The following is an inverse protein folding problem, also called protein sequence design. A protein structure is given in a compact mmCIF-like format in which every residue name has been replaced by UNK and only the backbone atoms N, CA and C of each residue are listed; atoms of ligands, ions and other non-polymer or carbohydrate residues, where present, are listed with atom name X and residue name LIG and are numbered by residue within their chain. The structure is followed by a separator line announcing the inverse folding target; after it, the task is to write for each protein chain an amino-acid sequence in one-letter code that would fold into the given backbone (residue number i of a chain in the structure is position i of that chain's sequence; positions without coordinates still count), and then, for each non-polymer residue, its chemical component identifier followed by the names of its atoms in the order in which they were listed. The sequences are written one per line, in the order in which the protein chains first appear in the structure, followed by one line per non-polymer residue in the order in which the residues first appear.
data_IF_780372526993
#
_entry.id   IF_780372526993
#
_cell.length_a   1.000
_cell.length_b   1.000
_cell.length_c   1.000
_cell.angle_alpha   90.00
_cell.angle_beta   90.00
_cell.angle_gamma   90.00
#
_symmetry.space_group_name_H-M   'P 1'
#
loop_
_entity.id
_entity.type
_entity.pdbx_description
1 polymer ?
#
# COMPACT_ATOMS: atom_id res chain seq x y z
N UNK A 1 10.21 -20.42 -16.78
CA UNK A 1 9.50 -21.65 -17.86
C UNK A 1 10.63 -22.81 -17.01
N UNK A 2 11.72 -22.83 -17.18
CA UNK A 2 12.56 -24.14 -17.00
C UNK A 2 12.53 -23.95 -15.29
N UNK A 3 12.27 -23.19 -14.80
CA UNK A 3 12.15 -23.60 -13.49
C UNK A 3 10.84 -24.19 -12.69
N UNK A 4 9.82 -23.73 -13.35
CA UNK A 4 8.59 -24.35 -13.29
C UNK A 4 8.54 -25.69 -13.19
N UNK A 5 9.05 -26.23 -14.48
CA UNK A 5 9.85 -27.62 -15.10
C UNK A 5 10.02 -28.44 -14.50
N UNK A 6 11.62 -27.95 -13.43
CA UNK A 6 12.25 -28.48 -12.65
C UNK A 6 11.47 -28.88 -11.49
N UNK A 7 10.93 -27.80 -10.94
CA UNK A 7 9.81 -27.65 -9.56
C UNK A 7 8.59 -29.26 -10.26
N UNK A 8 8.15 -29.14 -11.27
CA UNK A 8 7.42 -30.11 -11.54
C UNK A 8 8.04 -32.03 -11.80
N UNK A 9 8.98 -31.76 -12.13
CA UNK A 9 9.69 -33.18 -12.02
C UNK A 9 10.31 -33.56 -10.45
N UNK A 10 10.86 -32.71 -10.06
CA UNK A 10 10.68 -32.78 -8.19
C UNK A 10 10.09 -32.81 -7.61
N UNK A 11 9.03 -32.60 -7.69
CA UNK A 11 7.60 -32.46 -7.01
C UNK A 11 7.47 -33.75 -5.88
N UNK A 12 7.46 -35.39 -6.72
CA UNK A 12 7.18 -36.12 -6.00
C UNK A 12 8.31 -35.98 -4.64
N UNK A 13 9.47 -35.74 -4.89
CA UNK A 13 10.43 -36.17 -3.64
C UNK A 13 10.40 -34.63 -2.58
N UNK A 14 9.67 -33.50 -3.20
CA UNK A 14 9.56 -32.58 -2.18
C UNK A 14 7.88 -32.60 -1.49
N UNK A 15 7.39 -33.38 -1.96
CA UNK A 15 5.92 -33.61 -1.34
C UNK A 15 6.66 -34.79 0.04
N UNK A 16 7.32 -35.76 -0.71
CA UNK A 16 7.24 -36.58 0.46
C UNK A 16 8.63 -35.49 1.55
N UNK A 17 9.03 -35.09 1.43
CA UNK A 17 10.10 -34.13 2.17
C UNK A 17 9.24 -33.08 3.21
N UNK A 18 8.06 -32.46 2.44
CA UNK A 18 7.38 -31.64 2.73
C UNK A 18 6.54 -32.50 4.17
N UNK A 19 5.94 -33.76 4.07
CA UNK A 19 5.12 -34.56 4.64
C UNK A 19 5.92 -34.94 5.80
N UNK A 20 6.94 -34.89 5.42
CA UNK A 20 7.67 -36.07 6.97
C UNK A 20 7.91 -34.98 7.70
N UNK A 21 7.66 -33.58 7.72
CA UNK A 21 8.40 -32.62 8.59
C UNK A 21 6.67 -32.78 9.74
N UNK A 22 7.16 -32.89 10.89
CA UNK A 22 6.14 -32.47 12.04
C UNK A 22 5.17 -31.22 11.57
N UNK A 23 3.86 -31.42 11.83
CA UNK A 23 3.10 -30.09 11.88
C UNK A 23 3.22 -29.89 13.37
N UNK A 24 3.95 -28.78 13.78
CA UNK A 24 4.41 -28.18 14.89
C UNK A 24 3.30 -26.60 14.89
N UNK A 25 3.63 -26.48 16.05
CA UNK A 25 2.83 -25.09 16.24
C UNK A 25 3.50 -23.55 15.75
N UNK A 26 2.71 -23.08 15.52
CA UNK A 26 3.29 -21.88 14.57
C UNK A 26 4.44 -20.85 15.00
N UNK A 27 5.91 -20.84 15.29
CA UNK A 27 6.44 -20.56 16.22
C UNK A 27 6.91 -18.97 15.19
N UNK A 28 7.03 -19.29 13.33
CA UNK A 28 8.08 -18.59 12.63
C UNK A 28 7.27 -18.10 11.83
N UNK A 29 7.15 -17.41 11.35
CA UNK A 29 6.30 -16.91 10.24
C UNK A 29 6.48 -15.91 9.31
N UNK A 30 6.73 -16.07 8.18
CA UNK A 30 7.47 -15.11 6.90
C UNK A 30 5.98 -14.47 5.71
N UNK A 31 6.14 -13.08 6.19
CA UNK A 31 5.67 -12.44 4.96
C UNK A 31 5.99 -12.01 4.24
N UNK A 32 5.51 -12.39 2.70
CA UNK A 32 5.90 -11.53 1.50
C UNK A 32 5.13 -10.62 1.31
N UNK A 33 5.24 -9.36 1.08
CA UNK A 33 5.01 -8.29 0.86
C UNK A 33 5.85 -7.43 -0.17
N UNK A 34 5.94 -7.56 -1.66
CA UNK A 34 6.70 -6.82 -2.09
C UNK A 34 6.10 -5.65 -2.86
N UNK A 35 5.48 -5.44 -3.14
CA UNK A 35 4.64 -4.43 -3.36
C UNK A 35 5.15 -2.72 -3.21
N UNK A 36 4.32 -1.83 -3.29
CA UNK A 36 4.68 -0.33 -3.32
C UNK A 36 4.26 -0.10 -2.17
N UNK A 37 4.65 1.31 -1.42
CA UNK A 37 3.83 1.98 -0.01
C UNK A 37 2.34 1.82 -0.07
N UNK A 38 1.55 1.88 -1.11
CA UNK A 38 0.03 1.79 -0.70
C UNK A 38 -0.43 0.62 -0.15
N UNK A 39 0.04 -0.35 -1.40
CA UNK A 39 -0.18 -1.54 -0.89
C UNK A 39 0.22 -2.35 0.29
N UNK A 40 1.68 -1.70 0.84
CA UNK A 40 2.28 -2.42 2.12
C UNK A 40 1.12 -1.87 3.41
N UNK A 41 1.08 -0.17 3.06
CA UNK A 41 0.29 -0.04 3.95
C UNK A 41 -1.34 -0.53 4.05
N UNK A 42 -2.05 -1.05 3.19
CA UNK A 42 -2.99 -1.64 3.07
C UNK A 42 -2.66 -2.94 4.05
N UNK A 43 -1.96 -3.67 3.62
CA UNK A 43 -1.85 -4.77 4.46
C UNK A 43 -1.37 -5.13 6.03
N UNK A 44 -0.63 -3.73 6.33
CA UNK A 44 -0.53 -3.94 7.74
C UNK A 44 -1.52 -4.41 8.47
N UNK A 45 -2.40 -4.57 8.35
CA UNK A 45 -3.62 -5.21 9.22
C UNK A 45 -3.19 -6.88 9.17
N UNK A 46 -2.26 -7.62 8.57
CA UNK A 46 -2.04 -8.79 8.55
C UNK A 46 -0.96 -9.15 9.41
N UNK A 47 0.02 -8.24 9.62
CA UNK A 47 1.19 -8.56 10.74
C UNK A 47 0.27 -8.05 12.45
N UNK A 48 -0.67 -7.04 12.24
CA UNK A 48 -0.99 -6.70 13.57
C UNK A 48 -2.02 -8.23 13.69
N UNK A 49 -3.23 -8.64 13.24
CA UNK A 49 -3.81 -10.06 12.77
C UNK A 49 -2.68 -11.04 13.29
N UNK A 50 -1.74 -11.40 12.80
CA UNK A 50 -0.17 -12.22 13.23
C UNK A 50 0.07 -11.67 14.60
N UNK A 51 0.41 -10.79 15.13
CA UNK A 51 0.55 -10.68 16.45
C UNK A 51 -0.72 -11.00 17.60
N UNK A 52 -1.72 -10.51 17.02
CA UNK A 52 -2.82 -10.55 18.17
C UNK A 52 -2.86 -12.32 18.17
N UNK A 53 -2.59 -12.82 17.32
CA UNK A 53 -3.08 -14.37 17.62
C UNK A 53 -1.98 -15.44 17.50
N UNK A 54 -1.05 -15.00 17.71
CA UNK A 54 0.56 -15.58 17.35
C UNK A 54 1.15 -14.72 18.21
N UNK A 55 1.09 -14.33 19.42
CA UNK A 55 2.06 -13.60 20.72
C UNK A 55 2.94 -13.78 20.50
N UNK A 56 3.49 -14.94 20.41
CA UNK A 56 4.86 -15.59 20.65
C UNK A 56 5.57 -16.04 19.91
N UNK A 57 5.08 -15.86 18.36
CA UNK A 57 5.43 -16.23 17.12
C UNK A 57 6.76 -15.37 16.78
N UNK A 58 7.87 -15.57 15.87
CA UNK A 58 8.55 -14.66 15.20
C UNK A 58 7.98 -14.03 13.87
N UNK A 59 7.34 -12.61 13.64
CA UNK A 59 6.40 -12.08 12.62
C UNK A 59 7.99 -12.05 11.59
N UNK A 60 8.28 -12.08 10.72
CA UNK A 60 9.10 -11.56 9.55
C UNK A 60 8.77 -11.23 8.33
N UNK A 61 9.06 -10.05 8.00
CA UNK A 61 8.27 -9.13 6.99
C UNK A 61 9.26 -9.47 5.87
N UNK A 62 8.95 -9.97 4.31
CA UNK A 62 9.94 -9.67 3.27
C UNK A 62 9.24 -8.80 2.49
N UNK A 63 9.70 -7.20 2.39
CA UNK A 63 9.63 -5.93 2.19
C UNK A 63 10.30 -5.45 0.32
N UNK A 64 9.46 -4.41 -0.34
CA UNK A 64 9.94 -3.82 -1.33
C UNK A 64 11.14 -2.90 -0.13
N UNK A 65 12.70 -2.40 -0.87
CA UNK A 65 13.47 -1.79 0.13
C UNK A 65 13.04 -0.56 -0.15
N UNK A 66 11.75 0.38 -0.60
CA UNK A 66 11.01 1.35 -0.31
C UNK A 66 10.01 1.27 1.17
N UNK A 67 9.30 0.21 1.60
CA UNK A 67 8.83 -0.11 2.91
C UNK A 67 9.57 -0.09 4.11
N UNK A 68 10.90 -0.27 3.49
CA UNK A 68 11.68 -0.39 4.94
C UNK A 68 11.54 0.89 6.14
N UNK A 69 11.28 1.98 5.78
CA UNK A 69 11.32 2.77 6.92
C UNK A 69 9.92 3.32 7.23
N UNK A 70 8.72 2.75 6.52
CA UNK A 70 7.60 2.79 7.47
C UNK A 70 7.04 1.21 7.89
N UNK A 71 8.39 0.29 7.90
CA UNK A 71 8.03 -0.96 8.99
C UNK A 71 8.30 -0.99 9.76
N UNK A 72 9.94 -0.52 10.17
CA UNK A 72 10.62 0.04 11.26
C UNK A 72 10.11 0.13 12.45
N UNK A 73 8.85 0.66 12.32
CA UNK A 73 8.16 1.42 13.51
C UNK A 73 7.18 0.74 13.82
N UNK A 74 6.60 -0.22 13.29
CA UNK A 74 5.51 -1.27 13.62
C UNK A 74 5.62 -2.49 14.30
N UNK A 75 5.32 -2.11 15.89
CA UNK A 75 5.05 -3.60 16.68
C UNK A 75 5.07 -4.60 16.60
N UNK A 76 3.99 -4.48 15.24
CA UNK A 76 3.56 -6.09 15.00
C UNK A 76 4.64 -6.93 13.88
N UNK A 77 5.96 -6.43 14.12
CA UNK A 77 6.99 -6.91 12.82
C UNK A 77 8.28 -7.21 14.09
N UNK A 78 8.81 -8.30 14.23
CA UNK A 78 9.81 -8.78 14.72
C UNK A 78 11.12 -8.55 14.18
N UNK A 79 11.54 -8.31 12.59
CA UNK A 79 12.50 -8.47 11.48
C UNK A 79 11.63 -8.59 10.30
N UNK A 80 12.55 -7.57 9.69
CA UNK A 80 12.45 -7.10 8.38
C UNK A 80 13.54 -7.56 7.35
N UNK A 81 13.25 -8.19 5.82
CA UNK A 81 14.12 -8.44 5.01
C UNK A 81 13.65 -7.61 4.13
N UNK A 82 15.03 -7.04 3.31
CA UNK A 82 14.53 -5.92 2.15
C UNK A 82 14.80 -7.26 1.15
N UNK A 83 14.41 -6.87 -0.08
CA UNK A 83 14.83 -7.63 -1.81
C UNK A 83 16.04 -6.98 -1.65
N UNK A 84 16.65 -7.85 -2.26
CA UNK A 84 18.31 -7.38 -2.87
C UNK A 84 17.96 -6.81 -4.11
N UNK A 85 19.29 -5.12 -4.76
CA UNK A 85 18.75 -5.05 -6.17
C UNK A 85 18.62 -6.06 -7.15
N UNK A 86 17.82 -5.79 -7.94
CA UNK A 86 17.48 -6.66 -8.96
C UNK A 86 16.14 -7.16 -8.57
N UNK A 87 16.30 -8.14 -7.64
CA UNK A 87 14.88 -8.58 -6.56
C UNK A 87 15.38 -9.75 -7.22
N UNK A 88 13.78 -10.82 -7.70
CA UNK A 88 14.14 -11.87 -7.90
C UNK A 88 14.93 -12.48 -9.34
N UNK A 89 15.35 -11.75 -10.26
CA UNK A 89 15.67 -11.86 -11.19
C UNK A 89 16.98 -12.98 -11.54
N UNK A 90 16.68 -13.81 -12.43
CA UNK A 90 17.61 -14.75 -12.51
C UNK A 90 17.80 -15.65 -11.71
N UNK A 91 18.86 -16.75 -11.25
CA UNK A 91 18.93 -17.87 -10.32
C UNK A 91 19.44 -17.42 -9.25
N UNK A 92 20.34 -16.02 -9.39
CA UNK A 92 20.78 -15.46 -7.91
C UNK A 92 19.72 -15.19 -6.96
N UNK A 93 18.72 -14.42 -7.86
CA UNK A 93 17.62 -13.82 -6.64
C UNK A 93 16.75 -14.98 -6.21
N UNK A 94 17.04 -15.92 -6.92
CA UNK A 94 15.69 -17.28 -6.17
C UNK A 94 16.52 -17.96 -5.49
N UNK A 95 18.06 -18.37 -5.99
CA UNK A 95 19.07 -18.39 -4.67
C UNK A 95 19.01 -17.81 -2.88
N UNK A 96 19.06 -16.13 -3.30
CA UNK A 96 18.83 -15.75 -2.41
C UNK A 96 17.35 -15.64 -1.21
N UNK A 97 16.43 -15.95 -1.99
CA UNK A 97 15.22 -16.31 -1.25
C UNK A 97 15.38 -17.43 -1.02
N UNK A 98 15.81 -18.64 -1.86
CA UNK A 98 15.69 -19.91 -1.07
C UNK A 98 16.99 -20.21 0.51
N UNK A 99 17.83 -19.46 0.47
CA UNK A 99 18.63 -19.69 1.49
C UNK A 99 17.90 -18.19 2.90
N UNK A 100 17.14 -17.11 2.51
CA UNK A 100 16.39 -16.69 3.46
C UNK A 100 15.42 -17.98 3.83
N UNK A 101 14.59 -18.37 3.37
CA UNK A 101 13.85 -19.79 3.63
C UNK A 101 14.34 -20.65 4.14
N UNK A 102 15.67 -21.13 3.98
CA UNK A 102 15.91 -22.11 4.44
C UNK A 102 16.34 -21.81 6.26
N UNK A 103 16.37 -20.71 6.61
CA UNK A 103 16.56 -20.31 7.77
C UNK A 103 15.71 -20.95 8.98
N UNK A 104 14.31 -21.41 8.03
CA UNK A 104 13.38 -22.22 9.14
C UNK A 104 11.99 -21.36 9.43
N UNK A 105 11.22 -21.60 8.58
CA UNK A 105 9.58 -20.95 8.33
C UNK A 105 8.57 -22.01 8.80
N UNK A 106 7.67 -21.62 10.32
CA UNK A 106 6.46 -22.72 9.87
C UNK A 106 5.31 -22.37 8.71
N UNK A 107 5.88 -21.38 8.53
CA UNK A 107 4.29 -20.87 7.65
C UNK A 107 4.84 -19.57 6.75
N UNK A 108 4.69 -19.64 5.75
CA UNK A 108 5.03 -18.41 4.65
C UNK A 108 3.64 -17.88 4.01
N UNK A 109 3.52 -16.42 3.82
CA UNK A 109 2.07 -15.82 3.57
C UNK A 109 2.51 -14.74 2.66
N UNK A 110 1.71 -15.15 1.27
CA UNK A 110 2.26 -14.21 0.41
C UNK A 110 1.54 -13.35 -0.28
N UNK A 111 1.53 -12.63 -0.30
CA UNK A 111 0.61 -10.96 -1.02
C UNK A 111 0.93 -10.82 -1.94
N UNK A 112 2.19 -10.70 -2.41
CA UNK A 112 2.68 -10.51 -3.54
C UNK A 112 3.64 -11.69 -4.43
N UNK A 113 2.34 -12.31 -4.80
CA UNK A 113 2.33 -13.54 -5.85
C UNK A 113 2.95 -13.46 -7.18
N UNK A 114 4.23 -14.45 -6.98
CA UNK A 114 4.86 -13.95 -8.00
C UNK A 114 5.54 -15.71 -8.41
N UNK A 115 6.34 -16.15 -9.66
CA UNK A 115 6.61 -17.34 -9.98
C UNK A 115 7.61 -18.26 -8.63
N UNK A 116 8.63 -16.82 -8.78
CA UNK A 116 9.80 -16.98 -7.66
C UNK A 116 8.92 -17.05 -6.21
N UNK A 117 8.10 -15.88 -5.58
CA UNK A 117 7.14 -16.60 -4.20
C UNK A 117 6.70 -17.50 -3.96
N UNK A 118 5.84 -17.99 -5.31
CA UNK A 118 5.38 -19.03 -5.50
C UNK A 118 5.37 -20.78 -4.78
N UNK A 119 6.81 -20.55 -6.04
CA UNK A 119 7.88 -22.35 -5.76
C UNK A 119 8.95 -21.97 -4.93
N UNK A 120 9.95 -21.16 -4.29
CA UNK A 120 10.80 -21.16 -3.84
C UNK A 120 10.51 -21.72 -2.32
N UNK A 121 9.31 -21.46 -1.74
CA UNK A 121 8.89 -21.80 -0.47
C UNK A 121 8.40 -23.29 -0.65
N UNK A 122 8.59 -23.92 -1.58
CA UNK A 122 8.15 -25.34 -1.44
C UNK A 122 9.73 -26.23 -1.59
N UNK A 123 10.32 -25.25 -2.42
CA UNK A 123 12.04 -26.16 -2.38
C UNK A 123 12.53 -25.88 -1.03
N UNK A 124 12.39 -24.51 -0.43
CA UNK A 124 12.56 -24.80 1.06
C UNK A 124 12.31 -25.74 2.08
N UNK A 125 10.99 -26.36 1.04
CA UNK A 125 10.24 -26.89 2.72
C UNK A 125 9.13 -26.47 3.44
N UNK A 126 8.62 -25.36 3.15
CA UNK A 126 8.40 -24.55 4.40
C UNK A 126 6.60 -25.52 4.12
N UNK A 127 6.32 -25.91 5.36
CA UNK A 127 5.08 -26.82 5.83
C UNK A 127 3.86 -25.91 5.45
N UNK A 128 3.59 -24.75 5.67
CA UNK A 128 2.78 -24.16 5.26
C UNK A 128 2.91 -23.07 4.46
N UNK A 129 2.42 -22.98 3.10
CA UNK A 129 2.50 -21.71 2.42
C UNK A 129 1.28 -21.29 1.41
N UNK A 130 1.40 -20.37 1.96
CA UNK A 130 -0.14 -19.96 1.55
C UNK A 130 0.09 -18.41 0.42
N UNK A 131 -0.84 -18.54 -0.01
CA UNK A 131 -0.99 -17.09 -1.08
C UNK A 131 -2.37 -16.60 -1.51
N UNK A 132 -2.11 -15.30 -1.55
CA UNK A 132 -3.40 -14.27 -2.07
C UNK A 132 -3.29 -14.89 -3.78
N UNK A 133 -4.35 -15.42 -4.16
CA UNK A 133 -4.36 -15.69 -5.69
C UNK A 133 -5.12 -14.55 -6.72
N UNK A 134 -4.46 -14.62 -7.67
CA UNK A 134 -4.45 -13.44 -8.17
C UNK A 134 -5.79 -13.56 -9.38
N UNK A 135 -7.06 -13.19 -9.25
CA UNK A 135 -8.18 -13.56 -10.24
C UNK A 135 -7.56 -12.85 -11.84
N UNK A 136 -7.18 -11.87 -11.96
CA UNK A 136 -6.93 -11.58 -13.17
C UNK A 136 -5.57 -11.63 -13.43
N UNK A 137 -4.98 -11.65 -14.93
CA UNK A 137 -3.39 -11.91 -15.36
C UNK A 137 -2.37 -13.23 -14.87
N UNK A 138 -3.12 -14.36 -14.72
CA UNK A 138 -2.10 -15.08 -13.81
C UNK A 138 -1.24 -15.80 -14.61
N UNK A 139 -1.23 -15.93 -15.94
CA UNK A 139 -0.41 -16.34 -16.77
C UNK A 139 0.20 -17.85 -16.11
N UNK A 140 1.74 -17.95 -16.17
CA UNK A 140 1.99 -19.18 -15.85
C UNK A 140 2.11 -19.81 -14.38
N UNK A 141 1.94 -18.19 -13.50
CA UNK A 141 1.80 -18.56 -11.70
C UNK A 141 0.59 -19.53 -11.61
N UNK A 142 -0.35 -19.93 -12.77
CA UNK A 142 -1.24 -20.28 -12.28
C UNK A 142 -0.51 -22.31 -12.29
N UNK A 143 0.37 -22.53 -12.66
CA UNK A 143 0.88 -23.76 -12.40
C UNK A 143 1.91 -24.05 -11.37
N UNK A 144 2.04 -23.21 -10.59
CA UNK A 144 2.45 -23.06 -9.34
C UNK A 144 1.39 -23.60 -8.04
N UNK A 145 0.10 -23.26 -8.60
CA UNK A 145 -0.81 -23.33 -7.44
C UNK A 145 -1.10 -24.27 -6.73
N UNK A 146 -0.47 -25.94 -7.16
CA UNK A 146 -0.37 -26.94 -6.83
C UNK A 146 0.73 -26.92 -5.71
N UNK A 147 2.07 -26.25 -5.40
CA UNK A 147 2.84 -26.72 -4.59
C UNK A 147 2.01 -25.50 -3.18
N UNK A 148 1.17 -24.82 -3.37
CA UNK A 148 0.83 -24.10 -2.04
C UNK A 148 0.29 -25.26 -0.83
N UNK A 149 -0.10 -24.88 0.08
CA UNK A 149 -0.83 -25.54 0.45
C UNK A 149 -2.97 -24.92 0.95
N UNK A 150 -2.39 -23.40 0.49
CA UNK A 150 -3.81 -22.55 0.64
C UNK A 150 -3.51 -21.83 -0.10
N UNK A 151 -4.51 -21.55 -0.93
CA UNK A 151 -4.74 -20.33 -1.76
C UNK A 151 -6.12 -19.54 -2.11
N UNK A 152 -6.06 -18.22 -0.97
CA UNK A 152 -6.84 -17.41 -0.99
C UNK A 152 -7.03 -16.78 -2.23
N UNK A 153 -8.10 -17.04 -3.08
CA UNK A 153 -9.03 -16.38 -4.17
C UNK A 153 -9.30 -14.76 -3.94
N UNK A 154 -8.46 -14.06 -4.78
CA UNK A 154 -8.98 -12.36 -4.71
C UNK A 154 -9.78 -12.18 -5.97
N UNK A 155 -10.77 -12.17 -5.92
CA UNK A 155 -11.95 -12.11 -6.51
C UNK A 155 -12.76 -10.21 -6.65
N UNK A 156 -12.63 -9.76 -8.09
CA UNK A 156 -13.31 -8.80 -8.28
C UNK A 156 -14.27 -8.14 -7.63
N UNK A 157 -14.08 -7.06 -6.84
CA UNK A 157 -15.21 -6.15 -6.35
C UNK A 157 -15.61 -6.59 -4.86
N UNK A 158 -13.92 -7.04 -4.34
CA UNK A 158 -13.51 -7.15 -2.95
C UNK A 158 -12.15 -6.68 -2.62
N UNK A 159 -12.29 -6.17 -1.54
CA UNK A 159 -11.22 -5.49 -0.78
C UNK A 159 -9.78 -6.16 -0.57
N UNK A 160 -9.29 -5.87 -1.04
CA UNK A 160 -7.90 -6.60 -1.22
C UNK A 160 -7.40 -7.25 -0.03
N UNK A 161 -7.34 -6.01 0.93
CA UNK A 161 -6.68 -6.33 2.47
C UNK A 161 -7.65 -7.46 3.35
N UNK A 162 -9.23 -7.65 2.81
CA UNK A 162 -9.60 -8.16 3.21
C UNK A 162 -9.13 -10.10 2.83
N UNK A 163 -9.37 -9.91 1.62
CA UNK A 163 -8.43 -10.82 0.94
C UNK A 163 -7.41 -11.45 1.69
N UNK A 164 -6.30 -10.56 2.00
CA UNK A 164 -4.73 -10.96 2.60
C UNK A 164 -5.41 -11.34 3.98
N UNK A 165 -6.26 -10.47 4.93
CA UNK A 165 -6.45 -11.19 6.10
C UNK A 165 -7.20 -12.59 6.20
N UNK A 166 -8.12 -13.32 5.42
CA UNK A 166 -8.46 -14.36 4.80
C UNK A 166 -7.52 -15.06 4.78
N UNK A 167 -6.57 -15.10 4.09
CA UNK A 167 -5.58 -15.83 4.13
C UNK A 167 -4.80 -16.54 5.05
N UNK A 168 -4.90 -15.80 6.13
CA UNK A 168 -4.66 -16.42 7.49
C UNK A 168 -4.85 -17.90 7.89
N UNK A 169 -6.31 -17.62 7.48
CA UNK A 169 -7.06 -19.22 7.39
C UNK A 169 -6.03 -20.50 7.16
N UNK A 170 -4.95 -20.06 6.08
CA UNK A 170 -4.52 -20.95 5.39
C UNK A 170 -3.17 -21.87 6.51
N UNK A 171 -3.20 -20.64 7.36
CA UNK A 171 -1.85 -21.11 8.44
C UNK A 171 -2.38 -21.34 9.68
N UNK A 172 -4.04 -21.58 9.66
CA UNK A 172 -4.54 -22.35 10.71
C UNK A 172 -4.86 -21.09 11.77
N UNK A 173 -4.83 -19.91 11.01
CA UNK A 173 -5.66 -18.72 12.04
C UNK A 173 -7.07 -18.79 12.13
N UNK A 174 -7.81 -18.64 12.92
CA UNK A 174 -9.55 -18.37 12.92
C UNK A 174 -9.45 -16.53 12.68
N UNK A 175 -9.96 -16.34 11.31
CA UNK A 175 -10.47 -14.70 10.80
C UNK A 175 -12.00 -14.71 10.81
N UNK A 176 -12.38 -14.19 12.37
CA UNK A 176 -13.32 -13.18 12.38
C UNK A 176 -13.75 -11.78 11.67
N UNK A 177 -14.73 -11.64 12.18
CA UNK A 177 -14.66 -10.15 11.59
C UNK A 177 -13.99 -9.00 12.21
N UNK A 178 -13.44 -9.28 13.80
CA UNK A 178 -12.98 -8.02 14.35
C UNK A 178 -11.43 -7.87 13.78
N UNK A 179 -10.77 -9.43 13.05
CA UNK A 179 -9.85 -9.22 12.18
C UNK A 179 -9.74 -8.39 11.14
N UNK A 180 -11.00 -8.63 10.48
CA UNK A 180 -11.32 -8.44 9.09
C UNK A 180 -11.62 -6.32 9.02
N UNK A 181 -11.98 -6.17 10.55
CA UNK A 181 -12.16 -5.04 10.61
C UNK A 181 -10.93 -4.13 11.32
N UNK A 182 -9.80 -4.61 11.65
CA UNK A 182 -8.46 -4.08 11.97
C UNK A 182 -7.80 -2.51 10.96
N UNK A 183 -7.82 -1.30 11.56
CA UNK A 183 -7.13 -0.22 10.46
C UNK A 183 -6.11 -0.95 10.43
N UNK A 184 -5.45 -0.55 9.37
CA UNK A 184 -4.26 -0.01 8.85
C UNK A 184 -3.50 0.99 9.59
N UNK A 185 -2.09 0.65 9.50
CA UNK A 185 -0.89 1.11 10.58
C UNK A 185 0.12 2.00 9.66
N UNK A 186 0.01 3.21 10.32
CA UNK A 186 1.40 3.39 10.45
C UNK A 186 1.96 4.03 11.03
N UNK A 187 3.56 4.11 11.40
CA UNK A 187 4.06 4.43 13.42
C UNK A 187 4.77 5.56 12.46
N UNK A 188 4.75 6.55 13.59
CA UNK A 188 5.20 7.99 13.57
C UNK A 188 6.69 7.73 14.04
N UNK A 189 7.70 8.33 13.70
CA UNK A 189 8.84 8.13 13.90
C UNK A 189 9.51 9.55 14.65
N UNK A 190 10.75 8.91 15.72
CA UNK A 190 10.92 9.90 16.86
C UNK A 190 11.54 11.30 15.98
N UNK A 191 12.04 11.38 15.27
CA UNK A 191 12.64 12.33 14.35
C UNK A 191 11.47 13.42 13.73
N UNK A 192 10.59 12.43 13.13
CA UNK A 192 9.31 12.58 12.43
C UNK A 192 8.05 13.36 13.25
N UNK A 193 8.28 13.10 14.63
CA UNK A 193 7.34 13.62 15.75
C UNK A 193 8.17 15.24 16.38
N UNK A 194 9.50 15.30 16.34
CA UNK A 194 9.86 16.02 16.91
C UNK A 194 9.47 17.41 15.99
N UNK A 195 9.67 17.24 14.28
CA UNK A 195 9.75 18.07 13.37
C UNK A 195 8.41 18.53 13.64
N UNK A 196 7.11 17.67 13.58
CA UNK A 196 5.90 17.94 13.69
C UNK A 196 5.36 18.47 14.91
N UNK A 197 6.04 18.57 16.29
CA UNK A 197 6.03 19.55 16.92
C UNK A 197 6.25 20.96 16.54
N UNK A 198 7.35 21.34 15.68
CA UNK A 198 7.69 22.48 15.23
C UNK A 198 7.07 23.00 14.26
N UNK A 199 6.86 22.46 13.41
CA UNK A 199 5.88 22.61 12.12
C UNK A 199 4.16 22.61 12.93
N UNK A 200 3.90 22.84 13.52
CA UNK A 200 2.39 22.69 13.92
C UNK A 200 2.49 24.04 14.94
N UNK A 201 3.63 24.12 15.87
CA UNK A 201 3.81 25.21 16.61
C UNK A 201 3.77 26.77 15.65
N UNK A 202 4.44 26.94 14.35
CA UNK A 202 4.32 27.92 13.40
C UNK A 202 2.46 28.17 12.45
N UNK A 203 1.74 26.61 12.71
CA UNK A 203 0.57 26.99 11.83
C UNK A 203 -0.47 27.10 12.52
N UNK A 204 -1.27 28.26 12.69
CA UNK A 204 -2.56 27.46 13.91
C UNK A 204 -4.24 28.00 13.02
N UNK A 205 -4.09 27.88 11.59
CA UNK A 205 -5.12 27.53 10.73
C UNK A 205 -5.07 26.13 10.18
N UNK A 206 -6.06 25.99 9.88
CA UNK A 206 -6.64 24.70 9.41
C UNK A 206 -5.70 24.25 7.98
N UNK A 207 -4.86 22.82 8.34
CA UNK A 207 -3.99 22.52 7.42
C UNK A 207 -4.58 21.74 6.22
N UNK A 208 -4.68 21.70 4.65
CA UNK A 208 -4.81 21.01 3.82
C UNK A 208 -3.80 20.22 3.38
N UNK A 209 -3.45 19.03 2.93
CA UNK A 209 -2.56 18.69 2.16
C UNK A 209 -2.83 18.16 0.72
N UNK A 210 -2.23 18.46 -0.37
CA UNK A 210 -2.99 18.47 -1.44
C UNK A 210 -1.50 17.43 -1.46
N UNK A 211 -1.91 16.18 -2.44
CA UNK A 211 -0.52 15.37 -2.69
C UNK A 211 -0.81 15.61 -4.19
N UNK A 212 0.52 16.42 -4.67
CA UNK A 212 0.56 16.16 -5.81
C UNK A 212 0.93 14.41 -6.50
N UNK A 213 1.20 14.12 -6.61
CA UNK A 213 1.85 13.01 -7.43
C UNK A 213 1.61 11.82 -7.17
N UNK A 214 1.94 10.64 -7.94
CA UNK A 214 1.50 9.10 -7.64
C UNK A 214 2.69 8.64 -8.14
N UNK A 215 2.78 7.14 -7.27
CA UNK A 215 4.04 6.03 -7.93
C UNK A 215 3.85 5.85 -8.99
N UNK A 216 2.09 5.48 -9.67
CA UNK A 216 2.16 5.31 -11.27
C UNK A 216 1.56 6.65 -11.90
N UNK A 217 2.14 7.61 -12.67
CA UNK A 217 1.90 8.76 -12.86
C UNK A 217 0.28 9.00 -13.81
N UNK A 218 -0.07 7.24 -14.61
CA UNK A 218 -1.28 7.37 -15.13
C UNK A 218 -2.84 7.70 -13.97
N UNK A 219 -2.21 7.91 -12.69
CA UNK A 219 -3.25 8.13 -11.12
C UNK A 219 -2.62 9.59 -11.08
N UNK A 220 -2.13 10.55 -11.59
CA UNK A 220 -1.80 11.22 -10.86
C UNK A 220 -2.87 12.57 -12.03
N UNK A 221 -2.79 13.34 -11.48
CA UNK A 221 -3.87 14.77 -11.85
C UNK A 221 -2.29 15.97 -12.49
N UNK A 222 -3.35 16.82 -13.59
CA UNK A 222 -1.95 17.42 -13.97
C UNK A 222 -2.11 18.58 -13.79
N UNK A 223 -0.97 19.85 -13.51
CA UNK A 223 -0.70 20.35 -13.19
C UNK A 223 -1.67 22.03 -13.27
N UNK A 224 -2.77 22.15 -13.92
CA UNK A 224 -4.09 22.75 -14.10
C UNK A 224 -5.17 22.60 -13.43
N UNK A 225 -5.06 20.98 -13.33
CA UNK A 225 -6.02 20.33 -12.18
C UNK A 225 -5.77 21.00 -10.90
N UNK A 226 -4.35 20.63 -10.81
CA UNK A 226 -3.62 20.88 -9.42
C UNK A 226 -4.05 22.37 -8.88
N UNK A 227 -3.54 23.06 -9.95
CA UNK A 227 -3.93 24.78 -9.52
C UNK A 227 -5.31 24.79 -9.17
N UNK A 228 -5.70 24.56 -10.22
CA UNK A 228 -7.48 24.67 -10.14
C UNK A 228 -8.28 24.46 -8.77
N UNK A 229 -7.74 22.99 -8.44
CA UNK A 229 -8.36 22.49 -7.20
C UNK A 229 -8.00 23.41 -5.67
N UNK A 230 -6.43 23.87 -5.99
CA UNK A 230 -5.51 24.77 -5.02
C UNK A 230 -6.24 26.12 -4.66
N UNK A 231 -6.65 26.81 -5.89
CA UNK A 231 -7.15 28.45 -5.75
C UNK A 231 -8.52 28.06 -5.49
N UNK A 232 -9.70 27.24 -5.75
CA UNK A 232 -10.63 26.62 -5.23
C UNK A 232 -11.37 26.44 -3.61
N UNK A 233 -9.94 25.27 -2.97
CA UNK A 233 -10.06 25.47 -1.97
C UNK A 233 -9.92 26.66 -0.94
N UNK A 234 -8.82 27.44 -1.29
CA UNK A 234 -8.12 28.56 -0.76
C UNK A 234 -9.44 29.85 -0.58
N UNK A 235 -10.02 29.97 -1.76
CA UNK A 235 -11.13 30.57 -1.81
C UNK A 235 -12.20 30.42 -1.17
N UNK A 236 -12.61 29.19 -0.64
CA UNK A 236 -13.84 28.78 -0.02
C UNK A 236 -13.68 28.48 1.31
N UNK A 237 -11.84 28.33 1.99
CA UNK A 237 -11.79 28.20 3.18
C UNK A 237 -10.94 29.16 4.12
N UNK A 238 -10.51 29.25 5.18
CA UNK A 238 -9.41 29.85 5.76
C UNK A 238 -8.08 28.64 5.74
N UNK A 239 -8.19 27.82 5.20
CA UNK A 239 -7.12 26.88 5.26
C UNK A 239 -5.85 27.64 4.02
N UNK A 240 -5.00 26.88 5.43
CA UNK A 240 -3.90 26.50 4.13
C UNK A 240 -3.46 25.21 3.29
N UNK A 241 -2.84 25.88 2.22
CA UNK A 241 -2.26 24.15 1.67
C UNK A 241 -0.96 23.92 2.21
N UNK A 242 -0.78 22.41 2.28
CA UNK A 242 0.86 21.92 2.53
C UNK A 242 0.89 21.43 1.20
N UNK A 243 1.88 21.34 0.42
CA UNK A 243 2.24 20.67 -0.50
C UNK A 243 3.24 19.21 -0.55
N UNK A 244 1.88 17.78 -0.84
CA UNK A 244 2.60 17.01 -0.46
C UNK A 244 3.53 15.99 -1.38
N UNK A 245 4.71 15.98 -1.93
CA UNK A 245 5.28 15.62 -2.98
C UNK A 245 6.69 14.39 -2.86
N UNK A 246 6.91 13.99 -3.93
CA UNK A 246 8.43 13.55 -3.98
C UNK A 246 9.39 15.12 -4.47
N UNK A 247 10.78 14.39 -5.22
CA UNK A 247 11.59 15.35 -5.55
C UNK A 247 11.01 15.57 -7.33
N UNK A 248 10.54 14.66 -7.84
CA UNK A 248 9.62 14.37 -9.19
C UNK A 248 8.45 15.40 -9.21
N UNK A 249 7.91 16.25 -8.22
CA UNK A 249 7.16 16.79 -7.69
C UNK A 249 7.09 18.20 -7.70
N UNK A 250 8.75 18.89 -7.38
CA UNK A 250 9.03 19.75 -6.94
C UNK A 250 8.53 21.05 -8.40
N UNK A 251 8.38 20.89 -9.30
CA UNK A 251 8.29 21.90 -10.18
C UNK A 251 6.30 22.24 -10.62
N UNK A 252 6.00 21.00 -10.18
CA UNK A 252 4.47 21.32 -10.05
C UNK A 252 4.19 22.12 -8.87
N UNK A 253 5.04 21.53 -8.04
CA UNK A 253 5.12 22.76 -6.45
C UNK A 253 5.25 24.00 -6.88
N UNK A 254 6.35 23.93 -7.43
CA UNK A 254 6.86 25.99 -7.44
C UNK A 254 6.13 26.60 -8.66
N UNK A 255 5.10 25.98 -9.47
CA UNK A 255 4.12 26.65 -10.33
C UNK A 255 2.96 27.15 -9.46
N UNK A 256 2.26 26.01 -8.31
CA UNK A 256 1.47 26.29 -7.30
C UNK A 256 2.00 27.40 -6.91
N UNK A 257 3.28 27.39 -6.16
CA UNK A 257 3.78 28.66 -5.30
C UNK A 257 4.01 30.22 -6.66
N UNK A 258 3.96 30.17 -7.21
CA UNK A 258 3.98 31.20 -8.13
C UNK A 258 2.92 31.86 -8.81
N UNK A 259 1.60 31.00 -8.21
CA UNK A 259 0.19 31.65 -8.81
C UNK A 259 -0.98 31.56 -7.87
N UNK A 260 -0.47 30.85 -6.76
CA UNK A 260 -1.76 30.92 -5.40
C UNK A 260 -1.12 32.13 -4.49
N UNK A 261 -1.87 32.39 -3.68
CA UNK A 261 -1.66 33.38 -2.76
C UNK A 261 -0.50 33.22 -1.86
N UNK A 262 0.23 34.06 -1.43
CA UNK A 262 1.65 33.92 -0.56
C UNK A 262 1.38 34.14 0.80
N UNK A 263 1.65 33.27 1.39
CA UNK A 263 1.62 33.24 2.86
C UNK A 263 0.74 31.87 2.84
N UNK A 264 -0.33 31.69 2.22
CA UNK A 264 -1.43 30.39 2.53
C UNK A 264 -1.16 29.19 1.43
N UNK A 265 0.84 28.91 1.27
CA UNK A 265 0.87 27.64 0.71
C UNK A 265 1.97 27.45 1.22
N UNK A 266 2.02 26.16 1.83
CA UNK A 266 3.94 25.37 2.21
C UNK A 266 3.75 24.60 1.43
N UNK A 267 5.44 24.70 0.69
CA UNK A 267 5.96 23.71 -0.09
C UNK A 267 6.53 22.59 1.25
N UNK A 268 6.42 21.15 0.88
CA UNK A 268 6.50 20.24 1.58
C UNK A 268 7.82 18.80 1.23
N UNK A 269 7.27 19.54 -0.31
CA UNK A 269 7.99 18.50 -1.17
C UNK A 269 9.29 18.41 -1.41
N UNK A 270 9.87 16.56 -1.33
CA UNK A 270 10.84 16.53 -0.92
C UNK A 270 11.56 16.62 0.71
N UNK A 271 10.88 17.65 1.58
CA UNK A 271 11.16 17.97 2.56
C UNK A 271 11.35 17.25 3.90
N UNK A 272 10.71 16.11 3.64
CA UNK A 272 10.14 15.06 4.58
C UNK A 272 10.72 13.67 3.97
N UNK A 273 11.29 12.86 4.52
CA UNK A 273 12.38 11.49 4.15
C UNK A 273 10.11 10.45 4.65
N UNK A 274 10.31 9.53 4.12
CA UNK A 274 9.72 8.74 3.99
C UNK A 274 9.10 8.23 5.46
N UNK A 275 10.26 8.04 6.74
CA UNK A 275 9.55 7.93 8.11
C UNK A 275 9.19 8.98 8.54
N UNK A 276 9.25 10.25 8.40
CA UNK A 276 9.49 11.66 8.60
C UNK A 276 7.46 12.11 8.06
N UNK A 277 7.35 11.72 6.73
CA UNK A 277 6.35 11.93 5.95
C UNK A 277 4.66 11.26 7.09
N UNK A 278 4.60 10.42 7.95
CA UNK A 278 3.82 10.09 8.89
C UNK A 278 3.15 10.98 9.83
N UNK A 279 4.67 11.53 10.26
CA UNK A 279 4.55 13.07 11.14
C UNK A 279 3.52 14.30 10.58
N UNK A 280 4.27 14.72 9.24
CA UNK A 280 4.00 15.52 8.67
C UNK A 280 2.04 15.41 8.40
N UNK A 281 1.89 14.17 7.60
CA UNK A 281 0.20 13.97 7.29
C UNK A 281 -0.66 14.18 8.87
N UNK A 282 -0.12 13.76 10.06
CA UNK A 282 -1.01 13.60 11.40
C UNK A 282 -1.12 15.12 11.33
N UNK A 283 -0.67 15.97 10.81
CA UNK A 283 -0.73 17.60 11.46
C UNK A 283 -2.16 18.17 10.81
N UNK A 284 -2.43 17.81 9.69
CA UNK A 284 -3.75 17.70 8.39
C UNK A 284 -4.70 17.52 9.01
N UNK A 285 -5.47 18.54 8.67
CA UNK A 285 -6.95 18.24 9.05
C UNK A 285 -7.89 17.96 7.56
N UNK A 286 -7.34 17.98 6.98
CA UNK A 286 -7.75 16.84 5.81
C UNK A 286 -6.56 16.82 4.48
N UNK A 287 -6.32 15.26 4.02
CA UNK A 287 -5.50 15.06 2.78
C UNK A 287 -6.27 14.95 1.90
N UNK A 288 -5.74 15.79 0.34
CA UNK A 288 -6.93 15.56 -0.68
C UNK A 288 -5.53 15.55 -1.76
N UNK A 289 -6.32 13.80 -2.08
CA UNK A 289 -5.20 13.14 -3.40
C UNK A 289 -6.04 12.34 -4.03
N UNK A 290 -4.99 11.50 -4.76
CA UNK A 290 -4.97 10.35 -5.83
C UNK A 290 -4.95 9.13 -4.79
N UNK A 291 -5.36 7.77 -5.40
CA UNK A 291 -4.87 6.36 -5.23
C UNK A 291 -3.57 6.86 -5.31
N UNK A 292 -2.64 6.69 -3.71
CA UNK A 292 -1.40 6.97 -3.83
C UNK A 292 -0.87 6.48 -2.28
N UNK A 293 0.37 6.05 -2.10
CA UNK A 293 0.97 5.73 -1.14
C UNK A 293 0.54 6.82 0.30
N UNK A 294 0.82 8.00 0.16
CA UNK A 294 0.40 9.38 1.25
C UNK A 294 -0.58 9.72 1.57
N UNK A 295 -2.13 8.88 0.46
CA UNK A 295 -3.65 8.66 1.00
C UNK A 295 -3.57 7.66 1.89
N UNK A 296 -3.17 6.63 1.15
CA UNK A 296 -3.26 5.59 2.31
C UNK A 296 -2.46 5.83 3.92
N UNK A 297 -1.54 6.32 3.89
CA UNK A 297 -0.85 6.67 4.97
C UNK A 297 -1.59 8.19 5.38
N UNK A 298 -2.20 8.96 4.96
CA UNK A 298 -3.03 9.89 5.91
C UNK A 298 -4.22 9.28 6.68
N UNK A 299 -4.69 8.27 5.65
CA UNK A 299 -6.04 7.44 6.35
C UNK A 299 -5.91 6.55 7.06
N UNK A 300 -4.96 5.97 7.15
CA UNK A 300 -4.25 4.95 8.56
C UNK A 300 -3.90 5.84 9.78
N UNK A 301 -3.54 7.36 9.65
CA UNK A 301 -3.51 7.81 10.79
C UNK A 301 -4.54 8.78 11.31
N UNK A 302 -5.66 8.85 10.47
CA UNK A 302 -7.00 8.64 11.24
C UNK A 302 -6.92 10.41 10.55
N UNK A 303 -6.58 10.63 9.63
CA UNK A 303 -6.58 12.11 8.73
C UNK A 303 -7.91 12.05 7.91
N UNK A 304 -8.97 13.10 7.98
CA UNK A 304 -9.42 13.31 6.64
C UNK A 304 -9.37 12.82 5.36
N UNK A 305 -9.73 11.75 4.92
CA UNK A 305 -8.89 11.84 3.41
C UNK A 305 -9.83 12.12 2.33
N UNK A 306 -9.96 12.83 1.10
CA UNK A 306 -10.56 13.06 -0.09
C UNK A 306 -9.73 12.54 -1.21
N UNK A 307 -9.95 11.15 -1.63
CA UNK A 307 -9.32 10.64 -2.34
C UNK A 307 -9.41 10.14 -3.71
N UNK A 308 -9.72 11.16 -4.74
CA UNK A 308 -10.33 10.84 -6.48
C UNK A 308 -9.18 9.36 -6.56
N UNK A 309 -10.33 8.87 -7.13
CA UNK A 309 -9.92 7.46 -8.00
C UNK A 309 -9.97 7.15 -9.59
N UNK A 310 -9.61 7.87 -10.38
CA UNK A 310 -9.45 7.76 -11.66
C UNK A 310 -9.68 6.59 -12.48
N UNK A 311 -8.08 6.07 -12.50
CA UNK A 311 -8.36 4.54 -13.17
C UNK A 311 -8.29 3.64 -12.11
N UNK A 312 -7.82 3.66 -11.05
CA UNK A 312 -8.30 2.36 -10.03
C UNK A 312 -9.56 2.11 -9.55
N UNK A 313 -9.53 0.94 -9.02
CA UNK A 313 -10.74 0.45 -8.71
C UNK A 313 -10.59 0.35 -7.12
N UNK A 314 -11.54 1.31 -6.75
CA UNK A 314 -11.81 1.75 -4.88
C UNK A 314 -12.93 0.58 -4.36
N UNK A 315 -13.32 -0.67 -5.21
CA UNK A 315 -13.90 -1.95 -4.61
C UNK A 315 -12.74 -3.01 -4.21
N UNK A 316 -11.32 -2.96 -5.04
CA UNK A 316 -10.44 -3.40 -4.58
C UNK A 316 -9.40 -2.89 -3.48
N UNK A 317 -9.14 -1.63 -3.32
CA UNK A 317 -8.21 -0.73 -2.55
C UNK A 317 -8.82 0.80 -2.87
N UNK A 318 -9.39 0.93 -1.41
CA UNK A 318 -9.18 2.23 -0.87
C UNK A 318 -9.05 2.58 0.04
N UNK A 319 -9.08 4.13 0.68
CA UNK A 319 -8.98 4.66 2.10
C UNK A 319 -10.49 3.87 3.06
N UNK A 320 -10.33 3.65 4.07
CA UNK A 320 -11.21 2.69 4.88
C UNK A 320 -11.93 3.79 5.93
N UNK A 321 -11.12 4.51 6.46
CA UNK A 321 -11.35 5.37 7.75
C UNK A 321 -12.51 5.95 7.43
N UNK A 322 -13.14 6.06 8.59
CA UNK A 322 -14.38 6.52 8.81
C UNK A 322 -14.50 8.03 8.37
N UNK A 323 -13.86 8.64 8.23
CA UNK A 323 -13.60 10.36 7.03
C UNK A 323 -13.38 10.12 5.86
N UNK A 324 -12.42 9.33 5.45
CA UNK A 324 -12.64 8.87 3.95
C UNK A 324 -14.16 8.76 3.06
N UNK A 325 -13.80 9.95 1.89
CA UNK A 325 -14.37 10.43 0.92
C UNK A 325 -13.77 9.56 -0.46
N UNK A 326 -14.42 8.91 -1.17
CA UNK A 326 -14.00 8.37 -2.26
C UNK A 326 -14.76 9.11 -3.87
N UNK A 327 -13.98 9.78 -4.30
CA UNK A 327 -14.19 10.63 -5.84
C UNK A 327 -14.07 9.14 -6.54
N UNK A 328 -14.82 9.31 -7.51
CA UNK A 328 -14.62 8.03 -8.68
C UNK A 328 -14.93 8.78 -9.70
N UNK A 329 -14.39 8.81 -11.23
CA UNK A 329 -14.13 8.85 -11.96
C UNK A 329 -15.57 8.35 -12.88
N UNK A 330 -16.63 8.75 -13.59
CA UNK A 330 -17.88 8.28 -14.59
C UNK A 330 -17.34 7.67 -15.64
N UNK A 331 -16.37 7.56 -15.67
CA UNK A 331 -15.66 7.23 -17.40
C UNK A 331 -15.85 6.09 -17.52
N UNK A 332 -16.63 4.94 -18.79
CA UNK A 332 -16.92 4.15 -18.72
C UNK A 332 -15.73 3.03 -18.89
N UNK A 333 -14.64 3.20 -18.97
CA UNK A 333 -13.04 2.88 -19.31
C UNK A 333 -12.60 2.75 -17.46
N UNK A 334 -13.06 3.39 -16.89
CA UNK A 334 -12.76 2.97 -15.25
C UNK A 334 -13.59 2.37 -14.97
N UNK A 335 -13.41 1.11 -13.23
CA UNK A 335 -11.39 1.46 -13.73
C UNK A 335 -10.76 0.30 -14.34
N UNK A 336 -9.63 0.45 -14.62
CA UNK A 336 -8.94 -0.36 -15.39
C UNK A 336 -7.50 -0.81 -14.82
N UNK A 337 -6.88 -0.54 -13.44
CA UNK A 337 -6.06 0.02 -12.89
C UNK A 337 -6.78 -1.33 -11.42
N UNK A 338 -6.43 -2.61 -11.21
CA UNK A 338 -7.02 -3.55 -10.53
C UNK A 338 -5.41 -3.89 -9.31
N UNK A 339 -5.93 -4.27 -8.16
CA UNK A 339 -5.30 -5.30 -7.56
C UNK A 339 -4.55 -6.37 -8.48
N UNK A 340 -2.98 -6.05 -8.31
CA UNK A 340 -2.27 -7.12 -9.14
C UNK A 340 -2.24 -7.13 -10.83
N UNK A 341 -2.90 -5.89 -11.27
CA UNK A 341 -3.19 -5.52 -12.87
C UNK A 341 -3.31 -4.03 -12.89
N UNK A 342 -2.53 -3.37 -12.45
CA UNK A 342 -2.31 -1.68 -12.73
C UNK A 342 -1.34 -1.53 -14.05
N UNK A 343 -1.91 -0.82 -14.90
CA UNK A 343 -1.65 -0.62 -16.08
C UNK A 343 -0.47 0.98 -15.91
N UNK A 344 0.58 0.68 -16.54
CA UNK A 344 1.61 2.12 -16.47
C UNK A 344 1.26 3.19 -17.75
N UNK A 345 0.16 2.88 -18.41
CA UNK A 345 -0.31 3.48 -19.55
C UNK A 345 -1.69 3.58 -19.51
N UNK A 346 -2.18 4.63 -20.22
CA UNK A 346 -3.69 4.71 -20.90
C UNK A 346 -3.92 3.85 -21.92
N UNK A 347 -4.70 2.54 -22.43
CA UNK A 347 -4.64 2.13 -23.22
C UNK A 347 -5.46 3.00 -24.14
N UNK A 348 -6.32 3.47 -24.14
CA UNK A 348 -7.10 4.44 -25.37
C UNK A 348 -6.23 6.12 -25.49
N UNK A 349 -5.24 6.12 -24.40
CA UNK A 349 -4.70 7.08 -25.00
C UNK A 349 -5.01 8.75 -23.99
N UNK A 350 -6.17 8.63 -24.00
CA UNK A 350 -6.76 9.93 -23.98
C UNK A 350 -6.66 10.15 -21.87
N UNK A 351 -6.70 9.05 -21.25
CA UNK A 351 -6.62 9.67 -19.38
C UNK A 351 -7.93 10.05 -19.34
N UNK A 352 -9.01 10.02 -20.08
CA UNK A 352 -9.94 10.71 -19.81
C UNK A 352 -10.91 10.56 -18.57
N UNK A 353 -10.77 9.70 -17.81
CA UNK A 353 -10.62 9.26 -15.98
C UNK A 353 -10.16 10.60 -15.00
N UNK A 354 -8.61 11.31 -15.91
CA UNK A 354 -8.13 12.33 -15.19
C UNK A 354 -8.73 13.46 -15.80
N UNK A 355 -8.47 13.74 -17.30
CA UNK A 355 -8.83 14.86 -18.03
C UNK A 355 -10.16 15.34 -17.56
N UNK A 356 -11.23 14.67 -17.06
CA UNK A 356 -12.68 14.90 -16.49
C UNK A 356 -12.53 14.31 -15.49
N UNK A 357 -11.51 14.92 -14.32
CA UNK A 357 -11.95 14.88 -13.19
C UNK A 357 -12.93 15.53 -12.42
N UNK A 358 -14.10 15.40 -11.63
CA UNK A 358 -15.12 16.04 -11.46
C UNK A 358 -14.72 17.05 -9.50
N UNK A 359 -13.71 18.06 -10.09
CA UNK A 359 -13.20 19.08 -9.41
C UNK A 359 -14.20 19.64 -8.36
N UNK A 360 -15.18 19.85 -8.60
CA UNK A 360 -16.55 20.35 -7.85
C UNK A 360 -16.68 19.41 -6.33
N UNK A 361 -16.95 17.97 -6.86
CA UNK A 361 -16.99 17.20 -5.93
C UNK A 361 -15.81 16.78 -4.77
N UNK A 362 -14.78 16.97 -5.34
CA UNK A 362 -13.56 16.85 -4.64
C UNK A 362 -13.73 18.46 -4.01
N UNK A 363 -13.87 19.27 -4.21
CA UNK A 363 -13.52 20.45 -3.49
C UNK A 363 -15.13 20.97 -2.36
N UNK A 364 -16.22 20.29 -2.73
CA UNK A 364 -17.23 20.17 -2.05
C UNK A 364 -16.88 19.25 -0.50
N UNK A 365 -16.11 17.98 -1.04
CA UNK A 365 -15.75 16.94 0.08
C UNK A 365 -14.95 18.06 0.61
N UNK A 366 -13.63 18.39 0.32
CA UNK A 366 -12.74 18.91 1.14
C UNK A 366 -13.61 20.11 2.26
N UNK A 367 -14.36 20.82 1.97
CA UNK A 367 -15.12 22.16 2.32
C UNK A 367 -15.91 21.41 3.65
N UNK A 368 -16.76 20.15 3.31
CA UNK A 368 -17.38 19.46 4.22
C UNK A 368 -16.41 18.69 4.98
N UNK A 369 -15.24 18.53 4.98
CA UNK A 369 -14.77 17.80 5.93
C UNK A 369 -13.99 18.99 7.03
N UNK A 370 -13.56 20.08 6.54
CA UNK A 370 -12.85 20.88 7.32
C UNK A 370 -14.00 21.53 8.20
N UNK A 371 -13.36 21.56 9.93
CA UNK A 371 -14.07 22.52 10.66
C UNK A 371 -15.01 23.85 10.08
N UNK A 372 -16.21 24.18 10.50
CA UNK A 372 -17.08 25.12 9.95
C UNK A 372 -15.95 26.18 10.73
N UNK A 373 -15.42 27.49 9.96
CA UNK A 373 -15.25 28.27 9.73
C UNK A 373 -15.55 29.58 10.92
N UNK A 374 -15.72 29.67 12.01
CA UNK A 374 -16.70 30.16 12.99
C UNK A 374 -16.21 32.02 12.52
N UNK A 375 -17.60 32.33 12.68
CA UNK A 375 -17.51 33.80 11.76
C UNK A 375 -16.71 34.82 12.28
#
# INVERSE_FOLDING_TARGET
MIYLLLTWLAAPWLWWRVSTRKKTETRRVLVIQTAKIGDFVATTPVFRALRCRLPQAEIVALLHPVNLPLAEGLDSIDRIITLPPGGYKGWAGKRWLFDVLAEGYDAVLILSPNLSNLLVPFWAGVPRRVAVLADRRQGSSRLAWPFLTHGEPHRAGQMFRQTALRALAGIGLDVDQALLDLPNEVALSAEGEVRRQGFSAIHAVPLVGLGLGAGNRMKALDDAQLLQLGEQILARTSASLVLVGTRADQAAAAQLLARLPAGRVIDSTAQWSLAELPSLLATLDCFVGVDSGATYMADALGVPVVDFMGPADAADQRPIGVQAIVVRSDQPCAPCSHAFDAPYRCHLGTRACIAEVPLASIIASVVKTLPATMP
#
